data_IF_435361565680
#
_entry.id   IF_435361565680
#
_cell.length_a   1.000
_cell.length_b   1.000
_cell.length_c   1.000
_cell.angle_alpha   90.00
_cell.angle_beta   90.00
_cell.angle_gamma   90.00
#
_symmetry.space_group_name_H-M   'P 1'
#
loop_
_entity.id
_entity.type
_entity.pdbx_description
1 polymer ?
#
# COMPACT_ATOMS: atom_id res chain seq x y z
N UNK A 1 10.85 -54.30 -42.55
CA UNK A 1 11.31 -54.21 -41.32
C UNK A 1 10.72 -52.37 -40.89
N UNK A 2 9.86 -51.90 -40.25
CA UNK A 2 9.46 -50.57 -39.92
C UNK A 2 10.01 -50.18 -38.61
N UNK A 3 10.95 -49.57 -38.54
CA UNK A 3 11.64 -48.98 -37.22
C UNK A 3 10.59 -47.78 -36.41
N UNK A 4 10.39 -48.48 -35.42
CA UNK A 4 9.02 -47.81 -34.70
C UNK A 4 10.21 -46.70 -33.87
N UNK A 5 9.99 -45.62 -34.33
CA UNK A 5 10.46 -44.41 -33.17
C UNK A 5 9.39 -43.60 -32.46
N UNK A 6 9.96 -44.57 -31.22
CA UNK A 6 9.34 -43.56 -29.68
C UNK A 6 9.49 -41.91 -29.63
N UNK A 7 8.51 -41.26 -29.35
CA UNK A 7 8.46 -39.93 -29.00
C UNK A 7 9.36 -40.04 -27.48
N UNK A 8 10.22 -39.11 -27.38
CA UNK A 8 11.53 -38.30 -26.50
C UNK A 8 10.34 -37.48 -25.80
N UNK A 9 9.51 -37.97 -24.04
CA UNK A 9 9.51 -37.25 -23.11
C UNK A 9 9.97 -36.35 -22.94
N UNK A 10 9.89 -34.66 -22.88
CA UNK A 10 10.34 -33.30 -22.34
C UNK A 10 10.30 -33.74 -21.03
N UNK A 11 11.51 -33.74 -20.66
CA UNK A 11 11.89 -32.88 -19.12
C UNK A 11 10.78 -32.35 -18.19
N UNK A 12 10.73 -32.40 -17.61
CA UNK A 12 9.67 -31.26 -16.53
C UNK A 12 10.84 -30.29 -16.48
N UNK A 13 10.84 -29.06 -16.25
CA UNK A 13 11.38 -27.86 -16.09
C UNK A 13 11.70 -27.94 -14.12
N UNK A 14 13.01 -28.57 -14.08
CA UNK A 14 13.08 -27.82 -12.37
C UNK A 14 12.12 -26.93 -11.76
N UNK A 15 11.62 -27.15 -10.20
CA UNK A 15 11.34 -25.91 -10.11
C UNK A 15 11.83 -24.81 -9.85
N UNK A 16 12.05 -23.78 -10.23
CA UNK A 16 12.44 -22.72 -10.11
C UNK A 16 12.68 -22.36 -8.50
N UNK A 17 14.10 -22.43 -8.28
CA UNK A 17 14.48 -21.74 -6.82
C UNK A 17 13.70 -20.72 -6.34
N UNK A 18 13.12 -20.62 -5.42
CA UNK A 18 12.31 -19.57 -4.52
C UNK A 18 13.86 -18.35 -4.23
N UNK A 19 13.90 -17.68 -5.07
CA UNK A 19 14.86 -16.43 -5.10
C UNK A 19 14.32 -15.87 -3.67
N UNK A 20 15.19 -15.67 -2.39
CA UNK A 20 14.69 -15.36 -1.11
C UNK A 20 14.94 -13.61 -1.41
N UNK A 21 13.98 -12.91 -1.02
CA UNK A 21 14.00 -11.49 -1.03
C UNK A 21 15.20 -11.40 -0.42
N UNK A 22 15.94 -10.44 -1.11
CA UNK A 22 17.62 -9.29 -0.22
C UNK A 22 16.05 -8.67 0.35
N UNK A 23 17.33 -8.18 1.51
CA UNK A 23 17.09 -7.37 2.86
C UNK A 23 16.49 -6.10 2.28
N UNK A 24 17.24 -5.64 0.86
CA UNK A 24 16.77 -4.48 0.43
C UNK A 24 15.86 -4.40 -0.86
N UNK A 25 15.17 -5.25 -0.72
CA UNK A 25 14.13 -5.27 -1.65
C UNK A 25 12.89 -4.47 -0.59
N UNK A 26 12.37 -3.21 -2.04
CA UNK A 26 11.52 -2.25 -1.80
C UNK A 26 10.34 -2.79 -0.90
N UNK A 27 10.19 -4.20 -0.95
CA UNK A 27 8.71 -4.78 -0.27
C UNK A 27 9.06 -5.73 0.81
N UNK A 28 10.06 -5.55 2.43
CA UNK A 28 10.58 -6.86 3.04
C UNK A 28 8.63 -6.88 3.47
N UNK A 29 8.30 -5.57 4.21
CA UNK A 29 7.00 -6.22 4.81
C UNK A 29 5.62 -6.97 3.91
N UNK A 30 5.01 -7.74 4.95
CA UNK A 30 3.82 -8.71 4.45
C UNK A 30 2.54 -8.20 4.99
N UNK A 31 1.70 -8.03 4.35
CA UNK A 31 0.46 -7.72 4.90
C UNK A 31 -0.21 -8.93 3.97
N UNK A 32 -0.67 -9.54 5.65
CA UNK A 32 -1.77 -10.48 5.22
C UNK A 32 -3.53 -10.19 6.04
N UNK A 33 -4.29 -10.44 5.21
CA UNK A 33 -6.02 -9.95 5.65
C UNK A 33 -6.64 -11.07 5.62
N UNK A 34 -7.46 -11.31 6.40
CA UNK A 34 -8.42 -12.04 6.35
C UNK A 34 -10.16 -11.09 5.79
N UNK A 35 -10.37 -11.85 4.53
CA UNK A 35 -11.25 -10.91 3.78
C UNK A 35 -12.33 -12.32 3.62
N UNK A 36 -13.47 -11.66 2.97
CA UNK A 36 -14.51 -11.87 2.77
C UNK A 36 -14.45 -12.84 1.48
N UNK A 37 -15.11 -13.88 0.98
CA UNK A 37 -14.23 -14.40 -0.52
C UNK A 37 -14.90 -13.55 -1.56
N UNK A 38 -16.06 -12.94 -1.47
CA UNK A 38 -17.01 -12.31 -2.73
C UNK A 38 -16.07 -10.85 -2.97
N UNK A 39 -15.42 -9.89 -1.40
CA UNK A 39 -14.59 -9.30 -1.72
C UNK A 39 -13.59 -9.73 -2.50
N UNK A 40 -12.43 -10.90 -2.24
CA UNK A 40 -11.71 -10.87 -3.09
C UNK A 40 -12.21 -10.83 -4.83
N UNK A 41 -13.36 -11.46 -4.91
CA UNK A 41 -13.70 -12.21 -6.20
C UNK A 41 -13.79 -10.67 -6.87
N UNK A 42 -14.49 -9.62 -6.18
CA UNK A 42 -14.34 -8.11 -6.63
C UNK A 42 -13.09 -7.30 -7.15
N UNK A 43 -12.57 -7.63 -5.88
CA UNK A 43 -10.74 -7.15 -6.10
C UNK A 43 -10.53 -7.87 -7.19
N UNK A 44 -10.11 -9.01 -7.28
CA UNK A 44 -9.90 -10.02 -8.50
C UNK A 44 -10.76 -9.15 -10.00
N UNK A 45 -11.78 -9.06 -10.05
CA UNK A 45 -12.30 -8.83 -11.30
C UNK A 45 -11.84 -7.02 -11.80
N UNK A 46 -11.58 -6.17 -10.24
CA UNK A 46 -11.49 -4.78 -10.43
C UNK A 46 -9.74 -4.92 -11.32
N UNK A 47 -9.16 -5.73 -10.30
CA UNK A 47 -7.82 -6.23 -11.07
C UNK A 47 -7.64 -6.41 -12.15
N UNK A 48 -8.06 -7.34 -12.98
CA UNK A 48 -7.75 -7.60 -14.43
C UNK A 48 -8.59 -6.41 -15.18
N UNK A 49 -9.47 -5.34 -14.65
CA UNK A 49 -9.67 -4.70 -15.67
C UNK A 49 -8.75 -4.04 -15.70
N UNK A 50 -8.06 -3.40 -15.08
CA UNK A 50 -7.12 -2.48 -14.73
C UNK A 50 -5.64 -3.31 -15.31
N UNK A 51 -5.53 -4.15 -15.96
CA UNK A 51 -4.15 -4.37 -16.41
C UNK A 51 -3.81 -5.14 -14.99
N UNK A 52 -3.51 -5.36 -13.83
CA UNK A 52 -2.45 -5.89 -13.06
C UNK A 52 -2.97 -6.34 -11.92
N UNK A 53 -2.28 -7.03 -11.01
CA UNK A 53 -2.40 -8.16 -10.25
C UNK A 53 -3.41 -7.98 -8.73
N UNK A 54 -3.71 -8.58 -8.45
CA UNK A 54 -4.81 -7.89 -6.83
C UNK A 54 -4.24 -7.82 -5.85
N UNK A 55 -2.89 -7.81 -5.69
CA UNK A 55 -2.13 -7.33 -4.49
C UNK A 55 -1.77 -5.91 -5.22
N UNK A 56 -1.19 -5.66 -6.32
CA UNK A 56 -0.94 -4.28 -6.82
C UNK A 56 -1.82 -3.66 -6.96
N UNK A 57 -3.33 -3.94 -7.11
CA UNK A 57 -4.03 -3.17 -7.24
C UNK A 57 -4.96 -3.02 -5.46
N UNK A 58 -4.46 -3.96 -4.72
CA UNK A 58 -4.99 -3.58 -3.66
C UNK A 58 -3.78 -2.49 -2.98
N UNK A 59 -2.50 -2.31 -2.95
CA UNK A 59 -1.67 -1.68 -2.59
C UNK A 59 -1.89 -0.29 -3.72
N UNK A 60 -2.62 -0.50 -4.56
CA UNK A 60 -2.08 0.92 -5.21
C UNK A 60 -3.56 1.75 -4.60
N UNK A 61 -4.65 0.91 -4.26
CA UNK A 61 -5.94 1.70 -3.16
C UNK A 61 -5.32 2.05 -2.17
N UNK A 62 -4.61 1.22 -1.02
CA UNK A 62 -4.13 2.10 -0.16
C UNK A 62 -3.10 3.02 -0.10
N UNK A 63 -2.37 3.36 -1.51
CA UNK A 63 -1.50 4.26 -1.28
C UNK A 63 -2.35 5.54 -1.77
N UNK A 64 -3.42 5.36 -2.50
CA UNK A 64 -4.09 6.37 -3.39
C UNK A 64 -4.56 7.05 -2.29
N UNK A 65 -5.66 6.01 -1.40
CA UNK A 65 -6.20 6.44 0.11
C UNK A 65 -5.30 7.09 0.72
N UNK A 66 -4.58 6.92 1.41
CA UNK A 66 -3.58 7.54 2.25
C UNK A 66 -2.38 8.50 1.64
N UNK A 67 -2.43 8.96 0.74
CA UNK A 67 -2.29 10.06 -0.28
C UNK A 67 -3.23 10.81 -0.26
N UNK A 68 -4.56 10.79 -0.49
CA UNK A 68 -5.71 11.34 -0.06
C UNK A 68 -5.91 12.52 0.97
N UNK A 69 -5.33 11.87 2.24
CA UNK A 69 -5.54 12.38 3.11
C UNK A 69 -4.14 13.67 3.48
N UNK A 70 -4.67 14.51 3.62
CA UNK A 70 -3.32 16.06 3.54
C UNK A 70 -2.84 15.91 4.64
N UNK A 71 -3.23 15.22 5.58
CA UNK A 71 -2.14 15.05 6.73
C UNK A 71 -1.11 14.16 6.64
N UNK A 72 -1.13 13.04 6.06
CA UNK A 72 -0.12 11.94 5.67
C UNK A 72 1.05 12.82 4.74
N UNK A 73 2.33 12.00 5.15
CA UNK A 73 2.88 12.32 3.92
C UNK A 73 3.07 11.51 2.66
N UNK A 74 3.19 12.31 2.29
CA UNK A 74 3.45 11.88 0.27
C UNK A 74 4.43 10.55 0.24
N UNK A 75 3.72 9.20 -0.75
CA UNK A 75 4.27 8.48 -0.64
C UNK A 75 4.07 8.02 -2.45
N UNK A 76 5.17 7.55 -2.87
CA UNK A 76 5.16 7.45 -4.62
C UNK A 76 4.10 6.12 -5.11
N UNK A 77 4.37 5.34 -6.12
CA UNK A 77 3.60 4.48 -6.42
C UNK A 77 3.84 3.38 -6.27
N UNK A 78 5.05 3.06 -5.24
CA UNK A 78 5.09 1.81 -4.25
C UNK A 78 5.21 1.65 -2.79
N UNK A 79 4.39 3.05 -2.61
CA UNK A 79 4.76 3.37 -1.31
C UNK A 79 5.35 4.27 -0.25
N UNK A 80 6.65 4.41 -1.11
CA UNK A 80 7.84 4.83 -0.34
C UNK A 80 7.77 6.29 -0.26
N UNK A 81 7.71 6.89 1.02
CA UNK A 81 7.49 8.43 1.49
C UNK A 81 8.82 8.94 0.71
N UNK A 82 8.59 9.82 -0.08
CA UNK A 82 8.73 10.92 -0.95
C UNK A 82 10.14 11.42 -0.41
N UNK A 83 9.99 12.16 0.56
CA UNK A 83 11.00 12.87 0.89
C UNK A 83 11.60 12.42 2.59
N UNK A 84 11.55 11.53 2.87
CA UNK A 84 11.43 10.67 4.20
C UNK A 84 10.59 11.35 5.37
N UNK A 85 10.69 10.40 6.33
CA UNK A 85 9.46 11.05 7.45
C UNK A 85 9.19 11.89 7.93
N UNK A 86 10.46 12.17 8.34
CA UNK A 86 10.36 13.78 8.98
C UNK A 86 10.29 15.14 7.83
N UNK A 87 10.52 15.07 6.59
CA UNK A 87 10.58 15.86 5.67
C UNK A 87 9.65 16.10 4.56
N UNK A 88 8.34 14.78 4.83
CA UNK A 88 7.02 14.77 3.78
C UNK A 88 6.14 16.27 3.29
N UNK A 89 6.36 16.68 4.49
CA UNK A 89 5.91 18.08 4.31
C UNK A 89 6.93 19.26 3.48
N UNK A 90 6.35 19.87 2.95
CA UNK A 90 6.66 21.20 1.62
C UNK A 90 6.71 20.52 0.05
N UNK A 91 5.58 20.44 -0.20
CA UNK A 91 5.32 21.43 -1.57
C UNK A 91 3.99 21.86 -0.85
N UNK A 92 4.00 23.45 -0.46
CA UNK A 92 3.11 23.47 0.41
C UNK A 92 1.51 24.22 -0.77
N UNK A 93 0.67 22.86 -0.67
CA UNK A 93 -0.25 24.10 -1.38
C UNK A 93 -0.76 25.69 -0.62
N UNK A 94 -1.28 25.73 -1.52
CA UNK A 94 -2.16 27.12 -1.07
C UNK A 94 -3.06 26.68 -0.22
N UNK A 95 -3.48 27.98 1.12
CA UNK A 95 -4.51 27.51 1.99
C UNK A 95 -5.34 26.34 1.64
N UNK A 96 -6.03 27.19 0.28
CA UNK A 96 -6.93 27.01 -0.25
C UNK A 96 -7.02 25.65 -0.84
N UNK A 97 -5.92 25.05 -1.68
CA UNK A 97 -5.85 23.78 -2.12
C UNK A 97 -5.65 22.24 -0.94
N UNK A 98 -5.32 23.04 0.29
CA UNK A 98 -5.64 22.58 1.44
C UNK A 98 -6.80 21.94 1.82
N UNK A 99 -7.54 23.02 1.70
CA UNK A 99 -8.84 23.09 2.13
C UNK A 99 -9.74 22.35 1.13
N UNK A 100 -9.32 22.59 -0.02
CA UNK A 100 -10.02 21.36 -0.89
C UNK A 100 -10.05 19.99 -0.87
N UNK A 101 -8.39 19.70 -0.58
CA UNK A 101 -8.29 18.06 -0.59
C UNK A 101 -8.57 17.35 1.08
N UNK A 102 -8.98 18.14 2.06
CA UNK A 102 -9.64 18.18 3.34
C UNK A 102 -11.52 17.92 2.48
N UNK A 103 -11.48 18.66 2.36
CA UNK A 103 -13.20 18.47 2.14
C UNK A 103 -12.93 17.27 0.99
N UNK A 104 -12.27 16.78 -0.10
CA UNK A 104 -12.42 15.97 -1.14
C UNK A 104 -12.47 14.15 0.29
N UNK A 105 -11.15 14.74 0.85
CA UNK A 105 -10.71 13.49 2.01
C UNK A 105 -11.45 13.23 2.84
N UNK A 106 -12.32 14.38 3.68
CA UNK A 106 -13.53 14.30 3.95
C UNK A 106 -14.84 13.57 3.90
N UNK A 107 -15.29 14.18 2.54
CA UNK A 107 -16.19 13.58 2.39
C UNK A 107 -16.16 11.83 1.64
N UNK A 108 -15.45 11.57 1.69
CA UNK A 108 -14.53 10.39 1.33
C UNK A 108 -14.86 9.46 2.29
N UNK A 109 -14.12 9.78 3.32
CA UNK A 109 -14.14 9.49 4.50
C UNK A 109 -15.61 9.41 5.27
N UNK A 110 -16.71 10.15 5.31
CA UNK A 110 -17.69 9.88 5.51
C UNK A 110 -18.68 8.85 4.78
N UNK A 111 -18.50 8.79 3.46
CA UNK A 111 -18.71 7.78 2.41
C UNK A 111 -18.25 6.22 2.67
N UNK A 112 -17.16 5.80 3.29
CA UNK A 112 -16.44 5.04 3.65
C UNK A 112 -16.86 4.16 5.45
N UNK A 113 -16.97 5.28 6.18
CA UNK A 113 -16.93 4.96 8.01
C UNK A 113 -18.15 5.32 8.29
N UNK A 114 -19.10 5.86 7.67
CA UNK A 114 -20.45 6.72 8.32
C UNK A 114 -20.39 7.66 8.55
N UNK A 115 -18.97 8.22 8.87
CA UNK A 115 -19.04 9.78 9.89
C UNK A 115 -17.50 10.50 9.09
N UNK A 116 -18.49 12.56 9.50
CA UNK A 116 -16.80 12.70 8.67
C UNK A 116 -16.15 12.58 10.16
N UNK A 117 -14.60 13.06 9.86
CA UNK A 117 -13.65 13.58 10.84
C UNK A 117 -13.96 14.99 11.28
N UNK A 118 -13.69 15.31 12.51
CA UNK A 118 -14.34 16.43 13.19
C UNK A 118 -12.78 17.56 12.00
N UNK A 119 -13.37 19.25 11.99
CA UNK A 119 -12.53 19.77 11.35
C UNK A 119 -11.43 20.74 12.63
N UNK A 120 -11.37 20.27 13.72
CA UNK A 120 -10.22 20.11 14.57
C UNK A 120 -8.81 19.42 14.34
N UNK A 121 -9.05 18.14 13.87
CA UNK A 121 -7.99 17.42 13.30
C UNK A 121 -7.66 17.92 11.79
N UNK A 122 -8.13 18.75 10.87
CA UNK A 122 -7.41 19.20 10.30
C UNK A 122 -6.26 20.75 10.75
N UNK A 123 -6.32 21.27 11.93
CA UNK A 123 -5.62 22.10 12.23
C UNK A 123 -4.13 22.03 13.16
N UNK A 124 -4.03 20.92 13.35
CA UNK A 124 -2.61 20.51 14.01
C UNK A 124 -2.08 19.42 13.39
N UNK A 125 -1.31 18.80 12.32
CA UNK A 125 -1.25 17.74 12.16
C UNK A 125 0.10 17.21 12.35
N UNK A 126 1.03 18.10 12.85
CA UNK A 126 2.24 17.81 13.48
C UNK A 126 2.19 17.40 14.54
N UNK A 127 1.72 17.24 15.39
CA UNK A 127 1.28 16.30 16.88
C UNK A 127 0.70 15.36 16.56
N UNK A 128 -0.07 15.05 15.66
CA UNK A 128 -0.45 13.93 15.40
C UNK A 128 0.69 13.21 14.88
N UNK A 129 1.77 12.96 14.09
CA UNK A 129 2.55 13.05 13.62
C UNK A 129 3.40 12.67 14.25
N UNK A 130 4.21 13.36 14.86
CA UNK A 130 5.19 13.18 15.81
C UNK A 130 4.97 12.33 17.00
N UNK A 131 3.45 12.48 17.63
CA UNK A 131 3.25 10.90 18.90
C UNK A 131 2.72 10.00 18.06
N UNK A 132 2.76 9.50 16.62
CA UNK A 132 2.27 8.22 16.20
C UNK A 132 3.70 7.95 15.85
N UNK A 133 5.19 8.75 15.83
CA UNK A 133 6.17 8.03 15.01
C UNK A 133 6.74 7.32 16.57
N UNK A 134 6.27 8.02 18.01
CA UNK A 134 6.61 7.62 19.35
C UNK A 134 6.20 5.47 19.11
N UNK A 135 4.87 5.51 18.69
CA UNK A 135 4.05 4.16 17.86
C UNK A 135 4.59 3.37 17.27
N UNK A 136 5.30 3.86 16.31
CA UNK A 136 6.65 3.10 15.29
C UNK A 136 7.16 2.50 15.68
N UNK A 137 7.97 3.70 16.60
CA UNK A 137 9.89 3.33 17.02
C UNK A 137 9.36 2.47 18.17
N UNK A 138 8.74 2.10 18.84
CA UNK A 138 8.45 1.51 20.18
C UNK A 138 8.81 0.19 19.49
N UNK A 139 8.29 -0.25 18.35
CA UNK A 139 7.94 -1.72 18.02
C UNK A 139 9.49 -2.41 17.54
N UNK A 140 10.10 -1.30 17.17
CA UNK A 140 11.61 -1.71 16.21
C UNK A 140 12.90 -1.52 17.45
N UNK A 141 12.47 -1.97 18.73
CA UNK A 141 13.28 -1.88 19.52
C UNK A 141 13.51 -3.60 20.66
N UNK A 142 12.52 -4.30 20.25
CA UNK A 142 12.61 -5.44 20.71
C UNK A 142 13.12 -7.13 19.92
N UNK A 143 14.31 -7.07 20.23
CA UNK A 143 15.09 -8.07 19.59
C UNK A 143 16.74 -8.24 20.38
N UNK A 144 16.73 -8.16 21.86
CA UNK A 144 17.96 -8.09 22.20
C UNK A 144 18.14 -8.83 23.17
N UNK A 145 17.68 -10.79 23.31
CA UNK A 145 18.05 -12.03 23.73
C UNK A 145 19.86 -12.52 23.44
#
# INVERSE_FOLDING_TARGET
MVKDSKPKVAAAAAPRAKRQARPDDARSGRLILRAHPDLLQVLTVRARVAGISRSRYVERLLIAWLNADPRNPRMDAVGKIRTGFDQARHAAPSALARAERWTRYNSAHAALFGVPLPDSDFEDPEQEWDAAKTLIDVDAGGDDD
#
